data_IF_550857152609
#
_entry.id   IF_550857152609
#
_cell.length_a   1.000
_cell.length_b   1.000
_cell.length_c   1.000
_cell.angle_alpha   90.00
_cell.angle_beta   90.00
_cell.angle_gamma   90.00
#
_symmetry.space_group_name_H-M   'P 1'
#
loop_
_entity.id
_entity.type
_entity.pdbx_description
1 polymer ?
#
# COMPACT_ATOMS: atom_id res chain seq x y z
N UNK A 1 -8.32 -3.98 4.58
CA UNK A 1 -7.12 -4.94 4.33
C UNK A 1 -6.22 -4.42 5.07
N UNK A 2 -5.37 -5.46 5.17
CA UNK A 2 -3.73 -5.18 5.48
C UNK A 2 -2.86 -5.20 4.43
N UNK A 3 -1.98 -3.79 4.87
CA UNK A 3 -0.58 -4.19 3.86
C UNK A 3 0.89 -3.76 4.48
N UNK A 4 1.27 -4.63 4.25
CA UNK A 4 2.89 -4.77 4.15
C UNK A 4 3.75 -3.65 3.83
N UNK A 5 4.57 -2.12 4.34
CA UNK A 5 5.23 -1.42 3.38
C UNK A 5 6.38 -2.32 3.10
N UNK A 6 6.62 -2.91 2.01
CA UNK A 6 8.31 -3.48 1.42
C UNK A 6 9.03 -2.35 1.28
N UNK A 7 9.17 -1.43 0.61
CA UNK A 7 9.64 -0.36 0.13
C UNK A 7 8.92 1.07 0.26
N UNK A 8 9.82 2.05 -0.07
CA UNK A 8 9.52 3.63 -0.13
C UNK A 8 9.70 3.88 -1.50
N UNK A 9 8.28 4.46 -1.95
CA UNK A 9 8.26 5.01 -3.45
C UNK A 9 9.48 5.69 -3.86
N UNK A 10 10.00 5.18 -5.34
CA UNK A 10 10.61 6.23 -5.99
C UNK A 10 10.24 7.93 -6.55
N UNK A 11 11.12 8.65 -7.10
CA UNK A 11 10.34 9.94 -7.31
C UNK A 11 9.59 9.85 -8.74
N UNK A 12 9.60 8.90 -9.31
CA UNK A 12 9.03 8.70 -10.35
C UNK A 12 7.24 8.19 -10.23
N UNK A 13 7.70 7.30 -9.01
CA UNK A 13 6.30 6.51 -8.34
C UNK A 13 5.49 7.61 -7.39
N UNK A 14 6.12 8.78 -7.19
CA UNK A 14 5.44 9.22 -6.52
C UNK A 14 4.54 10.62 -7.72
N UNK A 15 5.16 10.73 -8.86
CA UNK A 15 4.13 10.71 -10.01
C UNK A 15 3.02 10.51 -10.38
N UNK A 16 3.29 8.91 -10.20
CA UNK A 16 2.23 8.29 -11.04
C UNK A 16 0.68 8.09 -10.58
N UNK A 17 0.16 9.44 -11.22
CA UNK A 17 -1.60 9.57 -10.27
C UNK A 17 -1.63 10.29 -9.25
N UNK A 18 -0.21 11.01 -9.06
CA UNK A 18 -1.12 11.85 -7.71
C UNK A 18 -0.48 10.94 -5.96
N UNK A 19 0.76 10.02 -6.01
CA UNK A 19 0.97 9.21 -5.10
C UNK A 19 1.44 10.15 -4.01
N UNK A 20 0.88 10.18 -2.76
CA UNK A 20 1.82 10.32 -1.22
C UNK A 20 3.41 9.93 -1.26
N UNK A 21 3.98 10.46 -0.52
CA UNK A 21 5.54 9.96 -0.44
C UNK A 21 5.36 9.36 0.80
N UNK A 22 5.62 7.89 0.77
CA UNK A 22 5.75 6.98 1.55
C UNK A 22 6.60 6.81 2.65
N UNK A 23 7.81 7.71 2.35
CA UNK A 23 8.57 7.81 3.53
C UNK A 23 8.25 9.30 4.44
N UNK A 24 7.00 9.97 3.91
CA UNK A 24 6.52 11.30 5.34
C UNK A 24 5.55 10.56 5.29
N UNK A 25 5.05 9.51 5.71
CA UNK A 25 3.64 9.06 6.66
C UNK A 25 3.77 7.42 7.00
N UNK A 26 4.79 6.70 6.29
CA UNK A 26 4.88 5.46 6.46
C UNK A 26 6.35 4.91 6.39
N UNK A 27 6.27 3.89 7.57
CA UNK A 27 7.73 3.19 7.60
C UNK A 27 7.83 1.73 6.99
N UNK A 28 9.02 1.07 6.53
CA UNK A 28 8.82 -0.29 5.99
C UNK A 28 9.07 -1.11 7.06
N UNK A 29 8.41 -2.24 7.12
CA UNK A 29 7.88 -3.69 8.07
C UNK A 29 6.86 -3.51 8.33
N UNK A 30 6.19 -2.48 8.83
CA UNK A 30 5.15 -2.13 9.09
C UNK A 30 3.69 -2.53 8.70
N UNK A 31 2.74 -2.83 9.26
CA UNK A 31 1.33 -3.85 8.52
C UNK A 31 0.57 -2.12 9.28
N UNK A 32 -0.11 -1.75 7.86
CA UNK A 32 -1.27 -0.55 7.98
C UNK A 32 -2.51 -1.31 7.48
N UNK A 33 -3.55 -0.53 8.05
CA UNK A 33 -4.89 -0.95 7.39
C UNK A 33 -5.03 0.07 6.28
N UNK A 34 -5.44 -0.77 5.10
CA UNK A 34 -6.08 0.30 3.94
C UNK A 34 -7.20 0.15 3.14
N UNK A 35 -7.85 0.72 2.27
CA UNK A 35 -8.91 -0.01 1.09
C UNK A 35 -7.98 0.16 0.00
N UNK A 36 -8.84 -0.48 -1.18
CA UNK A 36 -7.89 -0.22 -2.37
C UNK A 36 -8.62 0.56 -3.28
N UNK A 37 -8.44 1.02 -4.49
CA UNK A 37 -8.56 2.00 -5.22
C UNK A 37 -7.76 1.02 -6.59
N UNK A 38 -8.88 0.63 -7.56
CA UNK A 38 -8.47 0.00 -8.61
C UNK A 38 -8.62 1.27 -9.85
N UNK A 39 -7.56 1.02 -10.08
CA UNK A 39 -7.67 1.85 -11.73
C UNK A 39 -7.58 1.00 -13.22
N UNK A 40 -7.72 1.76 -14.20
CA UNK A 40 -7.72 0.59 -15.43
C UNK A 40 -6.34 0.27 -15.58
N UNK A 41 -4.52 1.31 -15.38
CA UNK A 41 -3.26 0.94 -15.15
C UNK A 41 -2.69 0.81 -14.05
N UNK A 42 -3.26 1.11 -13.14
CA UNK A 42 -2.96 0.50 -11.36
C UNK A 42 -3.51 0.57 -10.36
N UNK A 43 -3.11 0.12 -9.44
CA UNK A 43 -3.71 -0.03 -7.95
C UNK A 43 -3.16 1.05 -6.74
N UNK A 44 -3.98 1.44 -6.64
CA UNK A 44 -3.94 2.26 -5.32
C UNK A 44 -4.13 1.56 -3.67
N UNK A 45 -3.21 2.07 -2.79
CA UNK A 45 -3.69 1.91 -1.73
C UNK A 45 -4.11 2.78 -0.75
N UNK A 46 -5.05 3.12 -0.07
CA UNK A 46 -5.38 4.26 0.45
C UNK A 46 -5.49 3.77 2.28
N UNK A 47 -4.75 5.04 2.79
CA UNK A 47 -4.42 4.34 4.17
C UNK A 47 -4.37 6.06 4.85
N UNK A 48 -5.45 6.04 5.86
CA UNK A 48 -5.71 7.21 6.50
C UNK A 48 -5.76 8.87 5.60
N UNK A 49 -6.50 8.27 4.80
CA UNK A 49 -7.10 9.47 3.69
C UNK A 49 -5.46 9.84 2.76
N UNK A 50 -4.61 9.07 2.52
CA UNK A 50 -3.65 9.38 1.68
C UNK A 50 -3.55 7.96 0.53
N UNK A 51 -3.10 8.25 -0.55
CA UNK A 51 -2.89 7.55 -1.54
C UNK A 51 -1.63 7.15 -1.84
N UNK A 52 -1.39 5.75 -1.79
CA UNK A 52 -0.18 5.11 -2.00
C UNK A 52 -0.21 3.88 -3.36
N UNK A 53 1.17 4.14 -4.04
CA UNK A 53 1.07 2.77 -5.00
C UNK A 53 1.19 1.71 -4.50
N UNK A 54 0.19 0.80 -5.13
CA UNK A 54 0.00 -0.65 -4.15
C UNK A 54 1.59 -1.33 -4.63
N UNK A 55 2.11 -1.11 -5.30
CA UNK A 55 3.90 -2.05 -5.75
C UNK A 55 4.93 -1.64 -4.18
N UNK A 56 4.68 -0.74 -3.44
CA UNK A 56 5.03 -0.32 -2.62
C UNK A 56 4.94 -1.78 -1.42
N UNK A 57 3.40 -2.43 -1.42
CA UNK A 57 2.84 -3.00 -0.56
C UNK A 57 2.69 -4.32 -0.95
N UNK A 58 2.66 -5.35 0.25
CA UNK A 58 2.51 -6.70 0.33
C UNK A 58 1.19 -6.99 1.01
N UNK A 59 0.15 -7.48 0.06
CA UNK A 59 -1.18 -7.64 1.11
C UNK A 59 -0.71 -8.61 1.68
N UNK A 60 -1.42 -8.86 3.19
CA UNK A 60 -1.59 -10.14 3.88
C UNK A 60 -2.77 -10.18 3.70
N UNK A 61 -2.60 -12.12 3.61
CA UNK A 61 -3.87 -12.68 3.36
C UNK A 61 -4.11 -12.61 4.93
N UNK A 62 -5.59 -12.44 5.01
CA UNK A 62 -6.82 -13.10 6.27
C UNK A 62 -6.46 -14.09 5.96
N UNK A 63 -5.62 -14.85 6.94
CA UNK A 63 -5.06 -16.33 7.04
C UNK A 63 -6.50 -16.89 7.50
N UNK A 64 -7.12 -17.96 6.93
CA UNK A 64 -8.04 -19.14 7.31
C UNK A 64 -7.15 -20.14 7.74
N UNK A 65 -6.68 -19.78 9.19
CA UNK A 65 -6.37 -20.90 9.88
C UNK A 65 -7.01 -22.23 9.57
N UNK A 66 -6.79 -23.01 9.13
CA UNK A 66 -6.80 -24.57 8.84
C UNK A 66 -7.07 -24.62 10.33
N UNK A 67 -8.61 -24.74 11.12
CA UNK A 67 -8.81 -25.56 11.68
C UNK A 67 -8.31 -27.49 12.04
N UNK A 68 -7.10 -27.43 12.55
CA UNK A 68 -6.99 -28.80 12.39
C UNK A 68 -8.14 -29.60 13.29
#
# INVERSE_FOLDING_TARGET
>A
MRYKLVKHNCKDQRKWGGNDDTRKHLKIGEIYEGAVEIHSWHTKIIIDGKKFNSVCFEQLKQGKEKLQ
#
